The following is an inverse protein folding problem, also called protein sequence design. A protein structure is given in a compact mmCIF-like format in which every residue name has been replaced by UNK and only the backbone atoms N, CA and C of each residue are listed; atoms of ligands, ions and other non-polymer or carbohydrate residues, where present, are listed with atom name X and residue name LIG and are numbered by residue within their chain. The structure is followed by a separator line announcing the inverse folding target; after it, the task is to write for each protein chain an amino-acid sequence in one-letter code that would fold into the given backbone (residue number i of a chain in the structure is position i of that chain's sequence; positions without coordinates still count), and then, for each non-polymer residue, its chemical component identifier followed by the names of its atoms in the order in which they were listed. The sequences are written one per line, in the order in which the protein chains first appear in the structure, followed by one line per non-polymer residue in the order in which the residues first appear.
data_IF_302343136448
#
_entry.id   IF_302343136448
#
_cell.length_a   1.000
_cell.length_b   1.000
_cell.length_c   1.000
_cell.angle_alpha   90.00
_cell.angle_beta   90.00
_cell.angle_gamma   90.00
#
_symmetry.space_group_name_H-M   'P 1'
#
loop_
_entity.id
_entity.type
_entity.pdbx_description
1 polymer ?
#
# COMPACT_ATOMS: atom_id res chain seq x y z
N UNK A 1 -4.55 -18.70 -49.24
CA UNK A 1 -3.78 -19.69 -48.67
C UNK A 1 -2.74 -18.78 -47.68
N UNK A 2 -1.84 -18.75 -47.01
CA UNK A 2 -2.30 -19.71 -45.32
C UNK A 2 -1.65 -19.07 -44.32
N UNK A 3 -2.36 -18.27 -43.78
CA UNK A 3 -1.18 -17.65 -42.41
C UNK A 3 -0.92 -19.16 -41.42
N UNK A 4 -0.52 -18.79 -40.52
CA UNK A 4 -0.31 -20.03 -39.16
C UNK A 4 0.82 -21.29 -39.28
N UNK A 5 1.92 -20.63 -38.98
CA UNK A 5 3.15 -21.88 -38.24
C UNK A 5 4.94 -21.22 -37.89
N UNK A 6 4.32 -20.19 -36.53
CA UNK A 6 5.62 -19.82 -36.13
C UNK A 6 5.56 -19.64 -34.43
N UNK A 7 5.00 -20.56 -33.81
CA UNK A 7 4.71 -20.45 -32.39
C UNK A 7 5.31 -22.03 -31.80
N UNK A 8 6.14 -22.78 -32.41
CA UNK A 8 6.78 -24.14 -31.33
C UNK A 8 8.03 -24.34 -31.60
N UNK A 9 8.33 -24.63 -30.47
CA UNK A 9 10.30 -25.01 -30.24
C UNK A 9 11.36 -23.73 -29.51
N UNK A 10 10.81 -23.73 -28.51
CA UNK A 10 12.08 -23.29 -27.82
C UNK A 10 11.55 -23.81 -26.33
N UNK A 11 11.02 -24.66 -25.72
CA UNK A 11 11.03 -25.04 -24.56
C UNK A 11 11.54 -26.55 -24.49
N UNK A 12 12.77 -27.09 -23.91
CA UNK A 12 13.39 -28.18 -23.25
C UNK A 12 14.87 -27.87 -24.20
N UNK A 13 15.76 -27.48 -23.44
CA UNK A 13 16.88 -28.31 -23.65
C UNK A 13 17.84 -27.83 -22.17
N UNK A 14 18.60 -28.69 -21.36
CA UNK A 14 19.68 -28.86 -20.63
C UNK A 14 19.16 -28.21 -18.99
N UNK A 15 18.14 -29.36 -18.23
CA UNK A 15 18.30 -29.42 -16.66
C UNK A 15 19.77 -30.73 -17.02
N UNK A 16 20.28 -30.42 -16.60
CA UNK A 16 21.80 -31.57 -15.69
C UNK A 16 23.11 -30.85 -15.84
N UNK A 17 23.48 -30.55 -14.39
CA UNK A 17 25.05 -30.53 -13.99
C UNK A 17 24.37 -30.70 -12.48
N UNK A 18 24.28 -31.51 -11.67
CA UNK A 18 24.78 -32.43 -11.24
C UNK A 18 25.72 -32.04 -9.88
N UNK A 19 25.09 -32.52 -8.58
CA UNK A 19 25.15 -32.32 -7.22
C UNK A 19 26.50 -32.79 -7.22
N UNK A 20 27.35 -32.08 -5.53
CA UNK A 20 28.27 -32.72 -4.94
C UNK A 20 30.33 -32.11 -4.89
N UNK A 21 30.23 -31.23 -4.27
CA UNK A 21 31.28 -31.22 -3.70
C UNK A 21 31.18 -31.36 -1.78
N UNK A 22 31.11 -32.46 -1.64
CA UNK A 22 31.10 -32.37 0.05
C UNK A 22 32.50 -32.37 0.71
N UNK A 23 32.05 -32.05 1.74
CA UNK A 23 32.87 -32.23 3.28
C UNK A 23 34.72 -32.10 2.57
N UNK A 24 35.40 -30.42 3.19
CA UNK A 24 36.30 -30.87 4.54
C UNK A 24 36.57 -29.54 5.03
N UNK A 25 36.14 -29.46 6.72
CA UNK A 25 37.61 -28.94 7.40
C UNK A 25 38.02 -27.57 7.38
N UNK A 26 37.06 -26.72 8.30
CA UNK A 26 38.39 -25.99 8.53
C UNK A 26 37.76 -25.28 10.04
N UNK A 27 37.76 -25.42 11.38
CA UNK A 27 37.60 -25.15 12.73
C UNK A 27 38.02 -23.28 12.43
N UNK A 28 37.46 -22.86 13.77
CA UNK A 28 37.51 -21.20 13.98
C UNK A 28 37.40 -20.15 13.45
N UNK A 29 35.93 -20.10 12.96
CA UNK A 29 35.61 -18.37 13.07
C UNK A 29 34.74 -18.00 14.17
N UNK A 30 35.16 -17.13 14.80
CA UNK A 30 34.79 -16.56 16.03
C UNK A 30 33.42 -15.96 15.76
N UNK A 31 32.35 -16.98 16.56
CA UNK A 31 31.41 -16.56 17.03
C UNK A 31 31.11 -15.30 17.32
N UNK A 32 30.52 -14.50 15.91
CA UNK A 32 29.82 -13.08 16.39
C UNK A 32 28.74 -13.24 17.24
N UNK A 33 29.09 -12.72 18.53
CA UNK A 33 28.09 -12.68 19.54
C UNK A 33 26.82 -12.15 19.19
N UNK A 34 25.93 -13.32 19.37
CA UNK A 34 24.78 -13.15 18.71
C UNK A 34 24.34 -12.64 20.23
N UNK A 35 24.09 -11.03 19.97
CA UNK A 35 23.95 -10.36 21.20
C UNK A 35 22.03 -10.65 20.56
N UNK A 36 21.54 -11.51 21.06
CA UNK A 36 20.11 -11.35 21.23
C UNK A 36 19.66 -11.62 22.78
N UNK A 37 20.05 -10.79 23.61
CA UNK A 37 19.87 -10.02 24.76
C UNK A 37 18.88 -8.80 24.53
N UNK A 38 18.03 -8.30 24.86
CA UNK A 38 17.57 -7.29 24.84
C UNK A 38 16.72 -6.94 23.79
N UNK A 39 15.16 -7.94 23.40
CA UNK A 39 14.12 -7.28 22.86
C UNK A 39 13.01 -7.07 23.78
N UNK A 40 13.62 -6.09 24.48
CA UNK A 40 12.38 -5.70 25.39
C UNK A 40 11.08 -4.90 24.45
N UNK A 41 9.87 -5.77 24.89
CA UNK A 41 8.61 -5.15 24.20
C UNK A 41 8.30 -3.58 24.08
N UNK A 42 9.07 -2.60 23.90
CA UNK A 42 9.06 -1.47 24.04
C UNK A 42 10.36 0.05 23.08
N UNK A 43 10.78 -0.68 22.32
CA UNK A 43 11.93 -0.14 21.63
C UNK A 43 11.17 0.92 20.34
N UNK A 44 11.51 1.96 20.54
CA UNK A 44 10.90 3.21 19.11
C UNK A 44 10.73 2.50 17.94
N UNK A 45 9.75 2.40 17.24
CA UNK A 45 9.87 2.09 16.17
C UNK A 45 11.24 2.82 14.79
N UNK A 46 11.08 3.97 15.28
CA UNK A 46 12.57 4.51 14.77
C UNK A 46 13.77 3.46 15.13
N UNK A 47 14.20 2.43 16.12
CA UNK A 47 15.20 2.08 16.38
C UNK A 47 15.50 0.57 15.67
N UNK A 48 13.93 -0.11 15.80
CA UNK A 48 14.46 -1.08 14.89
C UNK A 48 14.29 -1.10 13.30
N UNK A 49 14.02 0.62 13.47
CA UNK A 49 14.69 0.62 11.16
C UNK A 49 15.69 1.07 11.51
N UNK A 50 16.85 1.74 12.35
CA UNK A 50 18.14 2.54 12.58
C UNK A 50 18.86 0.70 12.52
N UNK A 51 18.28 0.07 13.47
CA UNK A 51 18.91 -1.41 13.06
C UNK A 51 18.96 -2.20 11.84
N UNK A 52 17.85 -1.99 11.00
CA UNK A 52 17.73 -2.98 10.37
C UNK A 52 18.65 -2.09 9.03
N UNK A 53 18.86 -0.83 8.94
CA UNK A 53 19.79 0.05 8.03
C UNK A 53 21.06 -0.12 8.34
N UNK A 54 21.59 -0.52 9.58
CA UNK A 54 22.96 -1.21 9.98
C UNK A 54 23.12 -2.26 9.43
N UNK A 55 22.18 -3.39 9.19
CA UNK A 55 22.43 -4.81 8.42
C UNK A 55 22.58 -4.60 7.39
N UNK A 56 21.72 -3.63 6.04
CA UNK A 56 21.48 -3.48 4.74
C UNK A 56 22.23 -2.38 4.38
N UNK A 57 23.06 -1.36 4.91
CA UNK A 57 23.83 -0.33 4.08
C UNK A 57 24.23 0.24 5.85
N UNK A 58 25.34 -0.50 5.95
CA UNK A 58 26.26 -0.14 7.37
C UNK A 58 27.18 1.25 6.81
N UNK A 59 27.29 1.58 5.66
CA UNK A 59 27.92 3.07 5.50
C UNK A 59 26.61 4.14 5.96
N UNK A 60 25.72 3.81 5.38
CA UNK A 60 24.06 4.93 5.88
C UNK A 60 23.91 4.91 6.89
N UNK A 61 23.99 3.81 8.02
CA UNK A 61 23.47 3.73 9.05
C UNK A 61 24.57 4.99 9.62
N UNK A 62 25.87 4.61 9.14
CA UNK A 62 26.80 5.69 10.29
C UNK A 62 26.50 7.32 9.96
N UNK A 63 26.22 7.22 8.68
CA UNK A 63 26.44 8.71 8.27
C UNK A 63 24.72 9.39 9.13
N UNK A 64 23.84 8.60 9.33
CA UNK A 64 22.82 8.70 10.50
C UNK A 64 22.87 8.49 11.61
N UNK A 65 23.95 8.22 12.22
CA UNK A 65 24.35 7.75 13.55
C UNK A 65 24.52 9.63 13.91
N UNK A 66 25.56 9.89 13.21
CA UNK A 66 26.34 11.18 13.09
C UNK A 66 25.80 12.28 12.87
N UNK A 67 24.75 12.21 12.09
CA UNK A 67 23.59 13.22 11.86
C UNK A 67 22.36 13.13 13.22
N UNK A 68 22.40 12.26 14.07
CA UNK A 68 21.78 12.03 15.36
C UNK A 68 22.66 13.26 16.31
N UNK A 69 24.05 12.85 15.99
CA UNK A 69 24.93 14.19 17.08
C UNK A 69 24.74 14.98 16.54
N UNK A 70 25.10 15.31 15.55
CA UNK A 70 24.95 17.01 15.01
C UNK A 70 24.18 17.74 14.67
N UNK A 71 22.76 17.05 14.32
CA UNK A 71 21.58 18.13 14.14
C UNK A 71 20.28 16.77 13.50
N UNK A 72 19.58 16.71 15.07
CA UNK A 72 18.43 15.94 15.27
C UNK A 72 17.35 15.92 14.28
N UNK A 73 17.49 17.72 14.01
CA UNK A 73 15.92 17.37 12.99
C UNK A 73 16.26 16.96 11.40
N UNK A 74 17.72 17.15 10.84
CA UNK A 74 18.33 16.47 9.69
C UNK A 74 17.80 14.81 9.83
N UNK A 75 18.46 14.55 11.20
CA UNK A 75 18.57 13.26 11.18
C UNK A 75 16.55 12.55 11.13
N UNK A 76 16.21 12.95 11.75
CA UNK A 76 14.49 12.90 11.63
C UNK A 76 14.43 13.07 10.00
N UNK A 77 14.20 14.33 9.38
CA UNK A 77 13.80 14.10 7.76
C UNK A 77 14.99 12.83 7.04
N UNK A 78 16.12 12.95 7.59
CA UNK A 78 16.86 11.77 6.23
C UNK A 78 15.84 9.98 6.86
N UNK A 79 16.16 9.99 8.18
CA UNK A 79 15.03 8.46 8.73
C UNK A 79 13.35 8.27 8.25
N UNK A 80 12.79 9.75 7.87
CA UNK A 80 11.60 9.58 6.82
C UNK A 80 11.55 9.24 6.16
N UNK A 81 12.61 10.06 5.34
CA UNK A 81 12.99 9.68 3.79
C UNK A 81 13.27 8.38 3.37
N UNK A 82 13.73 7.53 4.51
CA UNK A 82 14.34 6.22 3.84
C UNK A 82 13.29 5.40 4.32
N UNK A 83 12.37 5.35 5.22
CA UNK A 83 11.41 5.24 5.87
C UNK A 83 10.63 5.22 4.53
N UNK A 84 10.29 6.17 4.02
CA UNK A 84 9.21 6.12 2.49
C UNK A 84 9.39 5.47 1.79
N UNK A 85 11.13 5.64 1.11
CA UNK A 85 11.33 4.88 0.21
C UNK A 85 11.70 3.17 0.63
N UNK A 86 11.28 2.74 1.60
CA UNK A 86 11.53 1.51 1.67
C UNK A 86 10.01 1.05 1.46
N UNK A 87 8.76 1.71 2.08
CA UNK A 87 7.71 1.32 2.09
C UNK A 87 7.34 1.59 0.12
N UNK A 88 7.23 2.56 -0.62
CA UNK A 88 7.20 2.35 -2.20
C UNK A 88 8.29 0.81 -2.56
N UNK A 89 9.24 0.96 -2.35
CA UNK A 89 10.19 -0.14 -2.79
C UNK A 89 9.22 -1.63 -2.18
N UNK A 90 8.86 -1.84 -1.04
CA UNK A 90 7.93 -2.81 -0.91
C UNK A 90 6.65 -3.09 -1.35
N UNK A 91 6.34 -2.00 -1.74
CA UNK A 91 4.37 -1.61 -2.06
C UNK A 91 5.10 -1.75 -3.94
N UNK A 92 6.15 -1.77 -4.82
CA UNK A 92 6.44 -2.59 -5.42
C UNK A 92 7.00 -4.06 -6.07
N UNK A 93 7.57 -4.34 -5.33
CA UNK A 93 8.49 -5.38 -4.71
C UNK A 93 6.97 -6.78 -4.62
N UNK A 94 6.33 -6.43 -4.21
CA UNK A 94 4.15 -6.80 -3.62
C UNK A 94 3.81 -7.33 -4.94
N UNK A 95 4.06 -6.45 -6.31
CA UNK A 95 3.30 -6.48 -7.07
C UNK A 95 4.38 -6.25 -8.28
N UNK A 96 4.48 -7.48 -8.89
CA UNK A 96 5.79 -7.30 -10.18
C UNK A 96 4.73 -6.61 -11.43
N UNK A 97 3.84 -6.65 -11.60
CA UNK A 97 3.17 -6.34 -12.74
C UNK A 97 3.06 -4.45 -12.31
N UNK A 98 2.74 -3.86 -11.47
CA UNK A 98 2.58 -3.01 -10.65
C UNK A 98 4.23 -2.23 -11.15
N UNK A 99 4.82 -2.98 -10.96
CA UNK A 99 6.63 -2.55 -11.36
C UNK A 99 6.90 -2.11 -12.64
N UNK A 100 6.48 -3.12 -13.39
CA UNK A 100 6.45 -2.94 -14.76
C UNK A 100 5.28 -1.67 -15.55
N UNK A 101 4.59 -1.57 -15.41
CA UNK A 101 3.66 -0.78 -15.59
C UNK A 101 4.48 0.42 -15.32
N UNK A 102 4.62 0.50 -13.73
CA UNK A 102 5.22 1.46 -13.14
C UNK A 102 6.23 2.43 -13.61
N UNK A 103 7.47 1.23 -14.37
CA UNK A 103 8.76 1.69 -15.64
C UNK A 103 8.33 1.99 -16.54
N UNK A 104 6.89 1.82 -17.25
CA UNK A 104 6.33 1.83 -18.66
C UNK A 104 5.81 3.70 -18.65
N UNK A 105 5.54 4.33 -17.56
CA UNK A 105 5.08 5.74 -17.72
C UNK A 105 6.02 6.31 -17.89
N UNK A 106 5.77 7.95 -18.29
CA UNK A 106 6.57 8.94 -18.39
C UNK A 106 7.08 9.00 -17.27
N UNK A 107 8.62 9.65 -17.15
CA UNK A 107 9.11 10.53 -16.05
C UNK A 107 8.57 10.82 -15.21
N UNK A 108 7.52 11.87 -15.97
CA UNK A 108 7.05 13.32 -15.65
C UNK A 108 5.51 12.26 -14.30
N UNK A 109 4.90 11.26 -14.61
CA UNK A 109 4.24 10.59 -14.28
C UNK A 109 4.44 9.40 -13.19
N UNK A 110 5.87 8.98 -13.15
CA UNK A 110 6.52 8.51 -12.39
C UNK A 110 7.26 9.53 -11.38
N UNK A 111 7.31 10.17 -11.18
CA UNK A 111 7.85 11.06 -9.77
C UNK A 111 6.24 11.55 -9.27
N UNK A 112 4.89 12.45 -10.10
CA UNK A 112 3.95 12.38 -9.73
C UNK A 112 3.43 11.29 -8.45
N UNK A 113 3.32 9.93 -9.22
CA UNK A 113 2.91 8.77 -8.65
C UNK A 113 4.02 8.58 -7.14
N UNK A 114 4.95 8.42 -7.10
CA UNK A 114 6.41 8.26 -6.25
C UNK A 114 5.71 9.81 -5.31
N UNK A 115 5.16 10.98 -5.67
CA UNK A 115 5.13 12.04 -4.29
C UNK A 115 3.74 11.78 -4.03
N UNK A 116 3.06 11.57 -4.79
CA UNK A 116 1.37 11.37 -3.89
C UNK A 116 1.59 9.79 -2.92
N UNK A 117 2.48 9.11 -3.01
CA UNK A 117 2.80 7.96 -2.64
C UNK A 117 3.60 8.73 -1.11
N UNK A 118 4.25 9.63 -1.13
CA UNK A 118 5.35 10.19 0.19
C UNK A 118 4.71 11.07 0.53
N UNK A 119 3.32 12.15 0.12
CA UNK A 119 2.97 13.06 0.71
C UNK A 119 1.44 12.02 1.32
N UNK A 120 1.73 10.31 1.53
CA UNK A 120 0.80 10.01 2.11
C UNK A 120 -0.60 10.38 1.99
N UNK A 121 -1.29 10.37 0.78
CA UNK A 121 -2.70 11.07 0.10
C UNK A 121 -3.48 10.02 0.75
N UNK A 122 -3.84 9.50 1.23
CA UNK A 122 -4.67 8.28 1.83
C UNK A 122 -6.11 8.64 1.28
N UNK A 123 -6.00 9.73 1.21
CA UNK A 123 -7.97 10.11 1.12
C UNK A 123 -8.18 9.45 -0.19
N UNK A 124 -7.61 8.65 -0.74
CA UNK A 124 -8.20 7.60 -1.92
C UNK A 124 -8.40 6.04 -1.67
N UNK A 125 -7.37 5.76 -0.37
CA UNK A 125 -7.58 4.46 -0.34
C UNK A 125 -8.72 4.13 0.57
N UNK A 126 -9.47 2.84 -0.02
CA UNK A 126 -10.58 2.54 1.12
C UNK A 126 -10.57 1.64 2.57
N UNK A 127 -9.21 1.46 2.45
CA UNK A 127 -8.85 1.21 4.05
C UNK A 127 -8.32 2.36 5.02
N UNK A 128 -8.53 3.58 4.41
CA UNK A 128 -8.23 4.77 5.66
C UNK A 128 -9.74 4.69 6.63
N UNK A 129 -10.66 4.02 6.77
CA UNK A 129 -11.94 3.88 7.57
C UNK A 129 -11.73 2.90 8.71
N UNK A 130 -10.64 4.06 9.87
CA UNK A 130 -10.79 3.72 11.52
C UNK A 130 -9.65 3.80 11.42
N UNK A 131 -9.65 4.86 12.61
CA UNK A 131 -9.14 5.68 13.39
C UNK A 131 -9.21 6.75 14.09
N UNK A 132 -9.78 6.70 15.66
CA UNK A 132 -10.06 8.17 16.17
C UNK A 132 -11.14 8.74 15.87
N UNK A 133 -12.46 8.35 16.36
CA UNK A 133 -13.24 8.98 16.99
C UNK A 133 -13.85 8.88 18.49
N UNK A 134 -13.29 7.66 19.66
CA UNK A 134 -13.39 7.43 20.92
C UNK A 134 -12.77 8.46 21.78
N UNK A 135 -13.71 9.90 21.67
CA UNK A 135 -13.79 10.69 22.90
C UNK A 135 -14.26 10.35 24.09
N UNK A 136 -13.75 9.57 24.74
CA UNK A 136 -14.33 10.07 26.13
C UNK A 136 -14.27 10.77 26.78
N UNK A 137 -15.60 11.54 26.34
CA UNK A 137 -16.28 12.56 27.45
C UNK A 137 -16.42 11.73 28.96
N UNK A 138 -15.39 12.36 29.84
CA UNK A 138 -15.37 11.88 31.13
C UNK A 138 -16.26 13.27 31.34
N UNK A 139 -17.34 12.91 31.62
CA UNK A 139 -18.01 13.91 32.90
C UNK A 139 -17.90 13.75 34.29
N UNK A 140 -16.50 15.05 33.99
CA UNK A 140 -16.55 15.42 35.85
C UNK A 140 -17.28 15.85 36.16
N UNK A 141 -18.13 15.20 37.47
CA UNK A 141 -19.40 15.31 38.61
C UNK A 141 -18.43 16.20 39.53
N UNK A 142 -18.32 17.75 40.17
CA UNK A 142 -17.76 18.16 40.61
C UNK A 142 -18.48 18.08 42.00
N UNK A 143 -18.29 16.98 43.13
CA UNK A 143 -19.37 17.18 44.22
C UNK A 143 -19.01 16.48 45.47
N UNK A 144 -17.86 17.16 46.12
CA UNK A 144 -17.52 16.89 47.64
C UNK A 144 -16.91 15.64 48.13
N UNK A 145 -16.23 16.16 49.41
CA UNK A 145 -16.32 15.19 50.29
C UNK A 145 -14.86 14.28 50.66
N UNK A 146 -14.23 15.02 51.34
CA UNK A 146 -12.71 14.09 51.89
C UNK A 146 -13.14 12.99 52.27
N UNK A 147 -12.14 12.08 52.23
CA UNK A 147 -11.99 10.38 52.79
C UNK A 147 -9.92 10.28 52.81
N UNK A 148 -9.47 9.39 53.91
CA UNK A 148 -8.02 9.44 54.12
C UNK A 148 -8.00 8.28 52.94
N UNK A 149 -6.71 8.21 52.61
CA UNK A 149 -6.25 7.11 51.57
C UNK A 149 -6.04 5.57 52.83
N UNK A 150 -7.32 4.77 52.55
CA UNK A 150 -6.41 3.71 53.49
C UNK A 150 -5.95 2.80 52.31
N UNK A 151 -5.06 2.53 52.65
CA UNK A 151 -3.77 1.12 51.99
C UNK A 151 -4.10 -0.14 52.19
N UNK A 152 -5.61 0.11 51.41
CA UNK A 152 -5.89 -1.77 51.11
C UNK A 152 -6.92 -1.92 50.06
N UNK A 153 -6.41 -1.68 49.04
CA UNK A 153 -7.32 -2.16 48.01
C UNK A 153 -6.35 -3.51 47.10
N UNK A 154 -7.14 -4.33 47.12
CA UNK A 154 -6.34 -5.87 46.37
C UNK A 154 -6.45 -5.36 44.88
N UNK A 155 -5.28 -5.29 44.74
CA UNK A 155 -4.67 -5.49 42.93
C UNK A 155 -5.84 -6.32 42.35
N UNK A 156 -6.93 -6.02 41.85
CA UNK A 156 -7.66 -6.63 40.99
C UNK A 156 -6.41 -6.74 39.55
N UNK A 157 -6.22 -8.41 39.75
CA UNK A 157 -5.43 -9.23 38.43
C UNK A 157 -6.34 -8.74 37.04
N UNK A 158 -6.60 -7.70 36.44
CA UNK A 158 -7.04 -7.59 35.48
C UNK A 158 -6.71 -8.78 34.50
N UNK A 159 -8.24 -9.51 34.46
CA UNK A 159 -7.84 -10.86 33.79
C UNK A 159 -7.55 -10.58 32.64
N UNK A 160 -6.41 -11.13 31.78
CA UNK A 160 -6.47 -10.98 30.51
C UNK A 160 -7.41 -11.66 29.10
N UNK A 161 -7.95 -10.27 28.95
CA UNK A 161 -8.79 -10.22 27.64
C UNK A 161 -9.66 -11.55 27.20
N UNK A 162 -10.79 -11.41 27.63
CA UNK A 162 -12.08 -11.75 26.80
C UNK A 162 -12.26 -11.56 25.38
N UNK A 163 -11.28 -11.84 24.62
CA UNK A 163 -11.64 -11.96 23.35
C UNK A 163 -12.91 -12.22 23.29
N UNK A 164 -14.15 -11.78 22.99
CA UNK A 164 -16.00 -11.84 22.98
C UNK A 164 -15.49 -12.47 21.48
N UNK A 165 -15.43 -13.80 21.41
CA UNK A 165 -15.70 -14.91 19.78
C UNK A 165 -16.87 -14.16 19.46
N UNK A 166 -16.62 -13.68 18.51
CA UNK A 166 -18.00 -12.97 17.76
C UNK A 166 -19.01 -14.31 17.42
N UNK A 167 -20.32 -14.10 17.50
CA UNK A 167 -20.87 -14.81 17.25
C UNK A 167 -21.09 -15.56 15.55
N UNK A 168 -21.33 -16.61 15.19
CA UNK A 168 -21.70 -16.37 13.76
C UNK A 168 -22.43 -15.38 13.26
N UNK A 169 -23.13 -15.48 13.90
CA UNK A 169 -24.38 -14.15 13.70
C UNK A 169 -23.95 -12.77 13.02
N UNK A 170 -23.21 -12.40 14.31
CA UNK A 170 -22.78 -10.93 13.79
C UNK A 170 -21.22 -11.03 12.59
N UNK A 171 -20.75 -12.05 12.60
CA UNK A 171 -19.99 -12.38 11.48
C UNK A 171 -20.49 -12.84 9.98
N UNK A 172 -21.64 -13.48 9.88
CA UNK A 172 -22.83 -13.24 8.79
C UNK A 172 -23.08 -12.01 8.97
N UNK A 173 -23.74 -11.13 9.75
CA UNK A 173 -23.82 -9.51 9.26
C UNK A 173 -23.69 -8.57 8.74
N UNK A 174 -21.79 -9.20 9.05
CA UNK A 174 -20.90 -8.46 8.25
C UNK A 174 -20.28 -8.45 6.95
N UNK A 175 -20.68 -9.89 6.84
CA UNK A 175 -21.13 -10.08 5.26
C UNK A 175 -21.42 -9.68 4.77
N UNK A 176 -23.21 -9.83 5.05
CA UNK A 176 -24.08 -9.34 4.32
C UNK A 176 -24.46 -7.88 3.49
N UNK A 177 -24.00 -7.20 4.92
CA UNK A 177 -23.17 -5.47 5.23
C UNK A 177 -22.65 -5.37 4.06
N UNK A 178 -21.36 -6.05 3.97
CA UNK A 178 -20.53 -5.84 2.97
C UNK A 178 -21.04 -6.07 1.14
N UNK A 179 -21.64 -6.99 1.11
CA UNK A 179 -22.05 -7.30 0.19
C UNK A 179 -23.37 -6.59 -0.56
N UNK A 180 -24.41 -6.10 0.25
CA UNK A 180 -24.93 -4.77 -0.06
C UNK A 180 -24.30 -3.75 -0.33
N UNK A 181 -23.35 -3.59 0.27
CA UNK A 181 -22.49 -2.37 0.23
C UNK A 181 -22.15 -2.50 -1.65
N UNK A 182 -21.25 -3.65 -1.71
CA UNK A 182 -20.68 -4.09 -3.15
C UNK A 182 -21.91 -3.96 -4.37
N UNK A 183 -23.26 -4.51 -3.97
CA UNK A 183 -24.27 -4.53 -4.79
C UNK A 183 -25.12 -2.92 -4.90
N UNK A 184 -24.78 -1.87 -3.82
CA UNK A 184 -24.72 -0.36 -4.74
C UNK A 184 -23.91 0.03 -5.33
N UNK A 185 -22.73 -0.17 -4.52
CA UNK A 185 -21.21 0.40 -5.80
C UNK A 185 -21.32 -0.09 -7.41
N UNK A 186 -21.93 -1.06 -7.58
CA UNK A 186 -22.06 -2.20 -8.16
C UNK A 186 -23.11 -1.48 -9.12
N UNK A 187 -24.10 -1.21 -8.79
CA UNK A 187 -25.59 -0.81 -9.20
C UNK A 187 -25.05 0.85 -9.96
N UNK A 188 -24.56 1.90 -8.92
CA UNK A 188 -24.04 3.12 -9.13
C UNK A 188 -23.06 3.04 -10.24
N UNK A 189 -21.34 2.43 -10.52
CA UNK A 189 -20.68 2.34 -11.92
C UNK A 189 -21.24 1.58 -12.91
N UNK A 190 -22.24 0.82 -12.71
CA UNK A 190 -23.08 0.53 -13.90
C UNK A 190 -24.07 2.00 -14.53
N UNK A 191 -24.74 2.44 -13.54
CA UNK A 191 -25.23 3.67 -14.18
C UNK A 191 -24.71 4.95 -14.76
N UNK A 192 -23.09 4.70 -14.03
CA UNK A 192 -22.11 5.83 -14.64
C UNK A 192 -21.83 5.27 -16.28
N UNK A 193 -21.46 3.78 -16.51
CA UNK A 193 -21.34 3.46 -17.79
C UNK A 193 -22.38 3.16 -18.70
N UNK A 194 -23.70 3.21 -18.58
CA UNK A 194 -24.58 3.85 -19.23
C UNK A 194 -24.67 5.25 -19.61
N UNK A 195 -24.38 6.07 -18.83
CA UNK A 195 -24.31 7.45 -19.01
C UNK A 195 -23.23 7.89 -20.01
N UNK A 196 -22.04 7.03 -19.84
CA UNK A 196 -20.70 7.16 -20.73
C UNK A 196 -20.91 6.65 -22.08
N UNK A 197 -21.70 5.80 -22.39
CA UNK A 197 -22.06 5.17 -23.42
C UNK A 197 -23.02 5.66 -24.15
N UNK A 198 -24.05 6.27 -23.61
CA UNK A 198 -24.64 7.29 -24.25
C UNK A 198 -24.42 8.70 -24.72
N UNK A 199 -23.30 9.37 -23.99
CA UNK A 199 -22.74 10.44 -24.69
C UNK A 199 -21.32 10.14 -25.93
N UNK A 200 -21.31 8.89 -25.93
CA UNK A 200 -20.36 8.22 -26.82
C UNK A 200 -21.64 8.21 -28.36
N UNK A 201 -22.63 7.53 -28.43
CA UNK A 201 -23.11 7.66 -29.21
C UNK A 201 -24.15 8.84 -29.62
N UNK A 202 -24.11 9.88 -28.51
CA UNK A 202 -24.49 10.96 -29.10
C UNK A 202 -23.61 11.67 -29.99
N UNK A 203 -22.29 11.96 -29.14
CA UNK A 203 -21.22 11.88 -30.01
C UNK A 203 -20.82 11.76 -31.53
N UNK A 204 -21.49 10.27 -31.65
CA UNK A 204 -20.80 9.42 -33.02
C UNK A 204 -21.99 10.18 -34.10
N UNK A 205 -23.39 10.21 -33.51
CA UNK A 205 -24.45 10.91 -34.02
C UNK A 205 -24.34 12.29 -34.57
N UNK A 206 -23.60 12.99 -33.47
CA UNK A 206 -23.31 14.38 -33.74
C UNK A 206 -22.09 14.58 -35.18
N UNK A 207 -20.94 13.58 -35.02
CA UNK A 207 -20.05 13.27 -35.87
C UNK A 207 -20.81 13.02 -37.30
N UNK A 208 -21.66 12.11 -37.51
CA UNK A 208 -22.28 11.83 -38.77
C UNK A 208 -23.05 13.07 -39.42
N UNK A 209 -23.96 13.44 -38.77
CA UNK A 209 -24.87 15.27 -38.83
C UNK A 209 -23.55 15.85 -39.76
N UNK A 210 -22.87 16.10 -39.28
CA UNK A 210 -21.21 16.83 -39.87
C UNK A 210 -21.12 16.29 -40.99
N UNK A 211 -20.62 15.22 -40.98
CA UNK A 211 -20.48 14.77 -41.83
C UNK A 211 -21.43 14.86 -43.33
N UNK A 212 -22.26 14.43 -43.04
CA UNK A 212 -23.78 14.66 -43.92
C UNK A 212 -23.91 16.07 -44.68
N UNK A 213 -23.77 17.05 -43.76
CA UNK A 213 -23.97 18.40 -43.55
C UNK A 213 -22.65 18.88 -45.02
N UNK A 214 -21.66 18.30 -44.40
CA UNK A 214 -20.47 18.54 -44.86
C UNK A 214 -20.11 17.67 -46.82
N UNK A 215 -21.29 16.80 -47.11
CA UNK A 215 -20.90 16.27 -48.20
C UNK A 215 -22.59 16.63 -49.11
N UNK A 216 -23.51 17.43 -48.61
CA UNK A 216 -24.58 18.29 -48.75
C UNK A 216 -23.76 19.36 -49.53
N UNK A 217 -22.84 20.28 -48.99
CA UNK A 217 -22.09 21.05 -49.43
C UNK A 217 -20.98 20.83 -50.36
N UNK A 218 -20.02 19.98 -50.74
CA UNK A 218 -19.88 19.33 -51.85
C UNK A 218 -20.54 19.47 -52.59
N UNK A 219 -21.36 18.59 -52.68
CA UNK A 219 -22.83 17.77 -53.97
C UNK A 219 -22.89 19.10 -54.89
N UNK A 220 -23.60 20.15 -53.81
CA UNK A 220 -24.02 21.44 -54.41
C UNK A 220 -23.09 22.30 -54.85
N UNK A 221 -21.57 22.08 -54.83
CA UNK A 221 -20.61 22.81 -55.55
C UNK A 221 -20.67 22.55 -56.75
N UNK A 222 -20.69 20.88 -56.64
CA UNK A 222 -19.93 20.43 -58.49
C UNK A 222 -21.12 20.52 -59.29
N UNK A 223 -22.50 20.16 -59.14
CA UNK A 223 -23.83 20.42 -59.77
C UNK A 223 -24.15 21.75 -60.61
N UNK A 224 -23.17 22.80 -60.50
CA UNK A 224 -23.96 24.00 -60.92
C UNK A 224 -23.06 24.67 -62.20
N UNK A 225 -22.74 23.49 -63.12
CA UNK A 225 -21.81 23.92 -64.61
C UNK A 225 -22.61 23.41 -65.49
#
# INVERSE_FOLDING_TARGET
MSRLSFLAGIALMLATHSAQIAFAQSDDLPRQPTSHEGYGRGGRPADHLLERIRQQNPEQYQRLADLRKTDPEAFGKELRQFAQQRMAQRFFDASPRLREFFKSLPEEEQERILQAIKQGDRSGHPLATRRSSHSHGGEMDPGDGQTPPDDSTPCTTREPGHRSAMSREAIEARYDQRTQFYETEIKRISLQLESLQRMLEERKAARERVIEQLLQKSGKANGGF
#
